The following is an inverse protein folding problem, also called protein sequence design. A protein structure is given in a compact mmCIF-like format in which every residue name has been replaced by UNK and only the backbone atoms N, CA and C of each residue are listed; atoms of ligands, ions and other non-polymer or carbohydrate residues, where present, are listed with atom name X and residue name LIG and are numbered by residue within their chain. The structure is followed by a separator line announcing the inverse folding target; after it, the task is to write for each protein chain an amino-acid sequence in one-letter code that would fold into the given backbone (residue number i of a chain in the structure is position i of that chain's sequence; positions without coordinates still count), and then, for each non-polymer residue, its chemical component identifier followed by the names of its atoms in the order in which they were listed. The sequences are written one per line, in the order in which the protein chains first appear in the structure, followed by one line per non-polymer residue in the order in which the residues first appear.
data_IF_555647621449
#
_entry.id   IF_555647621449
#
_cell.length_a   1.000
_cell.length_b   1.000
_cell.length_c   1.000
_cell.angle_alpha   90.00
_cell.angle_beta   90.00
_cell.angle_gamma   90.00
#
_symmetry.space_group_name_H-M   'P 1'
#
loop_
_entity.id
_entity.type
_entity.pdbx_description
1 polymer ?
#
# COMPACT_ATOMS: atom_id res chain seq x y z
N UNK A 1 -13.11 1.85 13.17
CA UNK A 1 -12.49 0.19 13.78
C UNK A 1 -12.00 0.57 15.03
N UNK A 2 -12.44 0.86 16.47
CA UNK A 2 -11.60 0.69 17.29
C UNK A 2 -10.55 -0.03 17.90
N UNK A 3 -10.83 -1.22 17.16
CA UNK A 3 -9.85 -2.35 17.81
C UNK A 3 -8.45 -2.77 16.67
N UNK A 4 -8.38 -1.27 15.83
CA UNK A 4 -7.54 -1.32 15.13
C UNK A 4 -5.96 -0.96 15.59
N UNK A 5 -5.04 -1.95 15.44
CA UNK A 5 -3.49 -1.57 15.67
C UNK A 5 -2.88 -1.30 14.72
N UNK A 6 -1.92 0.02 14.91
CA UNK A 6 -1.11 0.21 13.64
C UNK A 6 0.30 -0.13 13.91
N UNK A 7 0.55 -1.17 12.73
CA UNK A 7 1.70 -1.38 12.68
C UNK A 7 2.95 -0.20 12.06
N UNK A 8 3.06 -0.37 10.99
CA UNK A 8 3.90 0.98 10.38
C UNK A 8 3.42 0.73 8.84
N UNK A 9 3.83 1.65 7.92
CA UNK A 9 3.64 2.28 6.42
C UNK A 9 4.36 3.89 5.79
N UNK A 10 5.92 3.37 5.65
CA UNK A 10 6.50 4.32 4.83
C UNK A 10 6.11 4.66 3.02
N UNK A 11 6.37 5.70 2.53
CA UNK A 11 6.18 5.89 1.84
C UNK A 11 6.81 5.27 0.98
N UNK A 12 6.49 4.79 -0.62
CA UNK A 12 7.49 3.94 -1.84
C UNK A 12 8.22 5.16 -2.71
N UNK A 13 8.39 4.39 -3.56
CA UNK A 13 8.58 5.37 -5.26
C UNK A 13 7.37 5.48 -5.76
N UNK A 14 6.15 4.96 -5.68
CA UNK A 14 5.03 4.70 -6.55
C UNK A 14 4.02 4.94 -5.61
N UNK A 15 4.23 5.61 -4.19
CA UNK A 15 2.73 5.63 -3.41
C UNK A 15 2.94 5.30 -1.98
N UNK A 16 2.35 5.17 -0.98
CA UNK A 16 2.59 4.70 -0.02
C UNK A 16 1.59 2.92 0.92
N UNK A 17 2.10 2.70 1.45
CA UNK A 17 1.20 1.52 2.79
C UNK A 17 0.92 1.96 3.83
N UNK A 18 -0.44 0.91 4.63
CA UNK A 18 0.05 1.13 6.10
C UNK A 18 -0.67 -0.28 6.54
N UNK A 19 0.22 -0.72 7.41
CA UNK A 19 -0.17 -2.31 7.76
C UNK A 19 -0.74 -1.85 9.29
N UNK A 20 -1.99 -2.69 9.40
CA UNK A 20 -3.07 -2.53 10.41
C UNK A 20 -3.30 -3.87 10.71
N UNK A 21 -3.30 -3.65 12.13
CA UNK A 21 -3.81 -5.02 12.57
C UNK A 21 -5.57 -4.77 12.75
N UNK A 22 -6.19 -5.73 12.11
CA UNK A 22 -8.16 -5.21 12.24
C UNK A 22 -8.73 -6.22 13.18
N UNK A 23 -7.98 -7.48 13.80
CA UNK A 23 -8.36 -8.35 14.54
C UNK A 23 -9.15 -9.28 13.47
N UNK A 24 -10.27 -9.36 13.65
CA UNK A 24 -11.28 -10.40 13.23
C UNK A 24 -12.12 -9.76 12.16
N UNK A 25 -11.64 -8.27 12.03
CA UNK A 25 -12.57 -7.86 10.37
C UNK A 25 -11.90 -7.96 9.43
N UNK A 26 -12.19 -8.02 8.44
CA UNK A 26 -11.60 -8.38 7.08
C UNK A 26 -12.19 -6.83 6.13
N UNK A 27 -11.21 -6.02 5.69
CA UNK A 27 -11.85 -4.94 4.69
C UNK A 27 -10.99 -5.51 3.50
N UNK A 28 -12.53 -4.63 2.29
CA UNK A 28 -12.51 -5.06 1.19
C UNK A 28 -12.09 -3.95 0.40
N UNK A 29 -12.12 -4.25 -0.65
CA UNK A 29 -11.50 -2.74 -1.67
C UNK A 29 -13.40 -1.81 -2.17
N UNK A 30 -14.58 -2.30 -1.42
CA UNK A 30 -15.33 -1.26 -1.14
C UNK A 30 -15.41 -0.37 -0.22
N UNK A 31 -14.67 -1.06 1.21
CA UNK A 31 -14.70 -0.28 2.21
C UNK A 31 -13.55 1.14 2.07
N UNK A 32 -12.50 1.19 0.39
CA UNK A 32 -11.84 2.31 0.45
C UNK A 32 -12.25 3.61 0.27
N UNK A 33 -13.64 3.60 -0.52
CA UNK A 33 -14.11 5.15 -0.33
C UNK A 33 -14.76 5.40 0.66
N UNK A 34 -15.40 4.95 1.69
CA UNK A 34 -14.92 5.09 3.40
C UNK A 34 -14.32 5.64 3.48
N UNK A 35 -13.05 5.03 3.85
CA UNK A 35 -11.99 5.66 4.29
C UNK A 35 -11.36 6.60 3.46
N UNK A 36 -11.22 6.79 2.23
CA UNK A 36 -10.78 8.17 1.44
C UNK A 36 -11.83 9.10 2.08
N UNK A 37 -13.06 9.25 2.18
CA UNK A 37 -14.06 10.27 2.55
C UNK A 37 -13.35 10.66 4.18
N UNK A 38 -13.18 10.10 4.68
CA UNK A 38 -12.66 10.43 6.38
C UNK A 38 -11.25 11.04 6.10
N UNK A 39 -10.39 10.71 5.31
CA UNK A 39 -8.99 11.15 4.91
C UNK A 39 -9.73 12.60 4.29
N UNK A 40 -10.17 13.20 3.50
CA UNK A 40 -10.62 14.04 3.23
C UNK A 40 -11.60 15.12 4.20
N UNK A 41 -11.65 14.74 4.83
CA UNK A 41 -12.57 15.42 5.82
C UNK A 41 -11.25 15.79 6.89
N UNK A 42 -10.48 14.48 7.29
CA UNK A 42 -9.02 14.84 7.95
C UNK A 42 -8.25 16.13 7.20
N UNK A 43 -8.08 16.18 5.94
CA UNK A 43 -7.26 17.01 5.02
C UNK A 43 -7.66 18.44 4.93
N UNK A 44 -9.14 18.68 5.00
CA UNK A 44 -9.91 19.42 5.30
C UNK A 44 -10.01 20.73 6.43
N UNK A 45 -9.94 19.81 7.22
CA UNK A 45 -9.99 20.35 9.23
C UNK A 45 -8.08 20.97 8.89
N UNK A 46 -7.28 20.78 7.77
CA UNK A 46 -6.11 22.04 7.73
C UNK A 46 -5.56 21.86 9.37
N UNK A 47 -5.09 20.17 9.38
CA UNK A 47 -4.56 20.64 11.26
C UNK A 47 -3.01 20.07 11.03
N UNK A 48 -2.20 20.77 11.80
CA UNK A 48 -0.80 21.40 11.56
C UNK A 48 -0.22 19.48 11.74
N UNK A 49 0.61 19.06 11.27
CA UNK A 49 1.53 18.43 11.65
C UNK A 49 3.03 18.39 12.64
N UNK A 50 3.17 18.32 13.40
CA UNK A 50 4.38 18.49 14.64
C UNK A 50 5.28 17.73 14.82
N UNK A 51 6.38 17.35 14.54
CA UNK A 51 7.31 16.34 14.90
C UNK A 51 7.95 16.84 16.42
N UNK A 52 8.19 15.80 17.38
CA UNK A 52 8.56 15.85 18.57
C UNK A 52 9.55 14.55 18.72
N UNK A 53 10.42 14.79 19.54
CA UNK A 53 11.04 13.38 19.90
C UNK A 53 11.18 13.14 21.85
N UNK A 54 11.21 11.90 21.35
CA UNK A 54 10.86 10.99 23.02
C UNK A 54 12.06 10.52 23.60
N UNK A 55 12.83 9.95 24.47
CA UNK A 55 13.42 9.45 24.77
C UNK A 55 12.74 7.74 24.66
N UNK A 56 13.84 6.81 24.75
CA UNK A 56 12.81 5.45 24.75
C UNK A 56 11.82 5.39 25.22
N UNK A 57 12.37 5.19 26.86
CA UNK A 57 11.25 4.98 28.25
C UNK A 57 9.85 5.65 27.93
N UNK A 58 9.95 6.95 27.55
CA UNK A 58 8.78 7.52 27.46
C UNK A 58 7.90 7.68 25.92
N UNK A 59 8.99 7.20 25.14
CA UNK A 59 7.82 6.52 23.56
C UNK A 59 7.14 5.52 24.23
N UNK A 60 7.65 4.29 24.77
CA UNK A 60 7.59 2.72 25.31
C UNK A 60 5.87 3.24 25.50
N UNK A 61 6.87 3.91 26.98
CA UNK A 61 5.44 4.34 27.75
C UNK A 61 3.85 4.76 27.21
N UNK A 62 4.64 6.17 25.98
CA UNK A 62 3.18 6.29 25.43
C UNK A 62 2.54 5.67 24.37
N UNK A 63 3.46 4.68 23.91
CA UNK A 63 2.80 3.74 22.70
C UNK A 63 2.18 2.78 23.53
N UNK A 64 2.41 2.42 24.93
CA UNK A 64 1.49 1.13 25.57
C UNK A 64 0.35 2.06 26.28
N UNK A 65 0.17 3.33 26.78
CA UNK A 65 -1.11 3.71 27.05
C UNK A 65 -1.80 4.40 25.86
N UNK A 66 -1.28 4.40 24.72
CA UNK A 66 -2.60 4.05 23.76
C UNK A 66 -2.79 2.65 22.44
N UNK A 67 -2.19 1.56 23.32
CA UNK A 67 -2.28 0.13 23.13
C UNK A 67 -1.57 -0.29 22.05
N UNK A 68 -0.68 0.54 21.58
CA UNK A 68 -0.10 0.73 19.87
C UNK A 68 1.25 -0.68 20.34
N UNK A 69 0.88 -1.72 20.68
CA UNK A 69 1.80 -2.93 20.87
C UNK A 69 2.52 -3.42 19.62
N UNK A 70 2.36 -3.28 18.46
CA UNK A 70 4.01 -3.31 17.21
C UNK A 70 4.60 -2.34 17.42
N UNK A 71 3.99 -0.89 17.56
CA UNK A 71 4.82 0.10 17.66
C UNK A 71 6.01 0.04 18.94
N UNK A 72 5.18 -0.74 20.54
CA UNK A 72 6.16 -1.06 20.81
C UNK A 72 7.53 -1.62 21.21
N UNK A 73 6.67 -3.03 20.33
CA UNK A 73 7.83 -4.11 19.69
C UNK A 73 8.96 -3.42 18.90
N UNK A 74 8.44 -2.64 17.70
CA UNK A 74 9.77 -1.98 17.28
C UNK A 74 10.81 -0.87 17.74
N UNK A 75 10.04 -0.54 18.87
CA UNK A 75 11.22 0.45 19.49
C UNK A 75 12.07 -0.38 20.39
N UNK A 76 11.18 -1.51 20.34
CA UNK A 76 12.25 -3.06 21.28
C UNK A 76 13.34 -3.54 20.61
N UNK A 77 13.08 -3.66 19.02
CA UNK A 77 14.32 -3.71 17.95
C UNK A 77 14.98 -2.94 17.41
N UNK A 78 15.05 -1.35 17.68
CA UNK A 78 15.94 -0.32 17.59
C UNK A 78 17.14 -0.14 18.01
N UNK A 79 18.45 0.11 18.12
CA UNK A 79 19.62 0.33 18.49
C UNK A 79 19.32 1.62 19.57
N UNK A 80 20.10 1.60 20.57
CA UNK A 80 19.68 2.44 21.99
C UNK A 80 20.56 3.59 21.32
N UNK A 81 21.09 3.89 20.39
CA UNK A 81 21.41 5.00 19.90
C UNK A 81 20.13 6.18 19.52
N UNK A 82 19.18 5.25 18.58
CA UNK A 82 18.34 5.80 17.78
C UNK A 82 17.15 6.85 18.39
N UNK A 83 17.51 7.70 17.70
CA UNK A 83 16.24 9.12 18.09
C UNK A 83 15.01 9.21 17.86
N UNK A 84 14.14 8.75 18.93
CA UNK A 84 12.55 8.05 18.78
C UNK A 84 12.31 9.58 18.36
N UNK A 85 11.45 9.63 16.79
CA UNK A 85 10.71 11.32 16.41
C UNK A 85 9.42 10.31 16.19
N UNK A 86 8.39 11.26 16.64
CA UNK A 86 7.29 11.14 16.73
C UNK A 86 6.31 12.06 15.80
N UNK A 87 5.39 12.02 15.27
CA UNK A 87 4.24 13.15 14.76
C UNK A 87 3.01 13.24 14.94
N UNK A 88 2.66 14.25 15.47
CA UNK A 88 1.48 14.45 16.30
C UNK A 88 0.33 15.61 14.82
N UNK A 89 -0.41 14.91 14.92
CA UNK A 89 -1.73 15.47 14.10
C UNK A 89 -3.18 15.28 14.63
N UNK A 90 -3.46 16.74 14.97
CA UNK A 90 -4.57 16.51 16.35
C UNK A 90 -4.23 15.62 17.61
N UNK A 91 -5.10 14.55 17.58
CA UNK A 91 -4.88 13.36 18.64
C UNK A 91 -4.34 12.19 18.00
N UNK A 92 -4.11 12.30 16.80
CA UNK A 92 -3.03 11.33 16.34
C UNK A 92 -2.07 11.45 16.70
N UNK A 93 -1.33 10.57 17.03
CA UNK A 93 0.54 10.86 17.04
C UNK A 93 1.01 9.16 16.82
N UNK A 94 2.01 9.28 15.87
CA UNK A 94 2.78 8.13 14.99
C UNK A 94 4.13 8.28 15.30
N UNK A 95 4.79 7.06 15.34
CA UNK A 95 6.66 7.39 15.18
C UNK A 95 6.47 7.06 14.03
N UNK A 96 7.58 8.04 13.85
CA UNK A 96 8.50 7.83 12.09
C UNK A 96 9.45 8.90 11.77
N UNK A 97 10.26 8.57 10.84
CA UNK A 97 11.52 9.43 10.49
C UNK A 97 11.22 10.92 10.15
N UNK A 98 10.48 10.73 9.11
CA UNK A 98 9.93 12.27 8.47
C UNK A 98 11.11 11.65 7.36
N UNK A 99 10.35 13.11 6.05
CA UNK A 99 9.92 14.01 6.25
C UNK A 99 8.35 14.13 6.43
N UNK A 100 8.03 14.38 6.75
CA UNK A 100 6.42 14.92 7.08
C UNK A 100 5.98 16.45 6.12
N UNK A 101 4.43 16.36 5.79
CA UNK A 101 3.95 17.50 5.47
C UNK A 101 3.73 18.25 6.81
N UNK A 102 4.08 19.68 6.67
CA UNK A 102 3.45 20.84 7.50
C UNK A 102 2.40 20.78 8.04
N UNK A 103 1.09 20.61 7.04
CA UNK A 103 0.18 20.53 7.87
C UNK A 103 -0.84 19.22 6.35
N UNK A 104 -2.46 18.91 7.49
CA UNK A 104 -3.23 18.29 6.17
C UNK A 104 -3.54 18.68 4.83
N UNK A 105 -3.27 19.93 4.87
CA UNK A 105 -4.25 20.41 3.53
C UNK A 105 -2.87 20.58 2.80
N UNK A 106 -2.24 20.53 2.89
CA UNK A 106 -0.75 20.30 2.27
C UNK A 106 -1.12 19.03 1.27
N UNK A 107 -1.54 17.99 1.91
CA UNK A 107 -1.97 16.95 0.62
C UNK A 107 -3.22 17.38 -0.51
N UNK A 108 -2.80 17.70 -1.44
CA UNK A 108 -3.83 17.64 -3.02
C UNK A 108 -4.39 17.09 -3.07
N UNK A 109 -4.33 15.28 -3.25
CA UNK A 109 -4.79 14.45 -3.81
C UNK A 109 -3.93 12.74 -3.70
N UNK A 110 -4.87 12.36 -3.65
CA UNK A 110 -4.61 11.17 -3.27
C UNK A 110 -5.81 9.99 -3.30
N UNK A 111 -5.64 8.90 -3.51
CA UNK A 111 -6.90 7.79 -3.89
C UNK A 111 -6.18 6.23 -3.09
N UNK A 112 -6.76 5.15 -2.22
CA UNK A 112 -6.36 4.18 -1.88
C UNK A 112 -6.44 3.36 -3.02
N UNK A 113 -5.70 2.25 -3.35
CA UNK A 113 -5.88 1.74 -4.73
C UNK A 113 -6.08 -0.22 -4.65
N UNK A 114 -5.61 -0.63 -3.06
CA UNK A 114 -5.87 -1.90 -3.20
C UNK A 114 -5.43 -2.27 -1.47
N UNK A 115 -6.15 -3.43 -1.10
CA UNK A 115 -6.11 -4.06 0.08
C UNK A 115 -5.32 -5.47 0.18
N UNK A 116 -4.56 -5.62 0.44
CA UNK A 116 -3.65 -6.66 0.47
C UNK A 116 -3.02 -7.46 2.28
N UNK A 117 -2.43 -8.40 2.23
CA UNK A 117 -1.92 -9.08 3.36
C UNK A 117 -0.11 -8.62 3.43
N UNK A 118 0.24 -8.61 4.69
CA UNK A 118 1.47 -8.93 4.69
C UNK A 118 1.79 -9.06 6.15
N UNK A 119 2.53 -10.32 5.62
CA UNK A 119 3.44 -10.57 7.23
C UNK A 119 4.22 -9.39 8.20
N UNK A 120 3.79 -9.67 9.81
CA UNK A 120 4.64 -8.50 10.05
C UNK A 120 5.92 -8.96 10.11
N UNK A 121 7.06 -8.01 10.23
CA UNK A 121 8.07 -7.78 10.13
C UNK A 121 8.72 -9.23 8.92
N UNK A 122 7.99 -9.32 8.19
CA UNK A 122 8.42 -9.66 6.80
C UNK A 122 8.43 -11.46 6.90
N UNK A 123 8.13 -12.21 8.05
CA UNK A 123 8.06 -13.11 8.42
C UNK A 123 6.77 -14.13 8.38
N UNK A 124 6.50 -15.17 7.62
CA UNK A 124 5.53 -15.72 7.47
C UNK A 124 4.70 -16.48 8.81
N UNK A 125 5.26 -16.46 9.98
CA UNK A 125 5.06 -17.25 11.15
C UNK A 125 4.38 -16.10 11.88
N UNK A 126 4.50 -15.34 11.87
CA UNK A 126 4.16 -13.81 12.40
C UNK A 126 2.99 -13.43 11.87
N UNK A 127 1.71 -12.71 12.18
CA UNK A 127 0.62 -12.15 12.51
C UNK A 127 0.53 -11.75 10.97
N UNK A 128 -0.40 -12.10 9.96
CA UNK A 128 -0.92 -11.20 8.91
C UNK A 128 -1.27 -10.12 8.92
N UNK A 129 -0.93 -9.09 8.82
CA UNK A 129 -1.80 -7.56 9.08
C UNK A 129 -2.37 -7.33 7.78
N UNK A 130 -3.48 -6.21 7.56
CA UNK A 130 -4.24 -5.99 6.47
C UNK A 130 -3.24 -4.75 6.17
N UNK A 131 -2.94 -4.68 4.62
CA UNK A 131 -1.88 -3.72 4.15
C UNK A 131 -3.03 -2.90 3.29
N UNK A 132 -3.28 -1.93 3.34
CA UNK A 132 -4.09 -0.74 2.69
C UNK A 132 -2.75 -0.07 2.01
N UNK A 133 -2.67 -0.23 0.57
CA UNK A 133 -2.07 0.73 -0.45
C UNK A 133 -2.60 1.92 -1.05
N UNK A 134 -1.96 3.08 -1.24
CA UNK A 134 -2.64 4.28 -1.53
C UNK A 134 -1.16 5.15 -2.68
N UNK A 135 -1.68 6.49 -3.38
CA UNK A 135 -1.18 6.89 -4.07
C UNK A 135 -1.58 8.37 -3.98
N UNK A 136 -0.43 9.68 -3.74
CA UNK A 136 -0.26 10.84 -3.83
C UNK A 136 0.02 11.90 -4.92
N UNK A 137 -0.32 12.74 -5.13
CA UNK A 137 0.01 13.50 -6.25
C UNK A 137 -0.13 14.64 -5.58
N UNK A 138 0.68 16.06 -6.32
CA UNK A 138 0.79 17.59 -6.28
C UNK A 138 -0.29 17.96 -6.71
N UNK A 139 -1.34 17.47 -7.59
CA UNK A 139 -2.45 18.21 -8.24
C UNK A 139 -3.55 17.09 -8.55
N UNK A 140 -4.55 17.17 -8.46
CA UNK A 140 -5.66 16.14 -9.17
C UNK A 140 -5.13 16.15 -9.98
N UNK A 141 -4.75 16.70 -11.50
CA UNK A 141 -4.82 16.42 -12.83
C UNK A 141 -3.77 15.20 -12.89
N UNK A 142 -2.80 15.16 -11.86
CA UNK A 142 -1.75 14.22 -11.87
C UNK A 142 -2.56 13.06 -11.14
N UNK A 143 -3.11 12.96 -10.64
CA UNK A 143 -4.26 11.76 -9.82
C UNK A 143 -4.61 11.61 -11.07
N UNK A 144 -5.55 12.15 -11.60
CA UNK A 144 -6.68 11.85 -12.83
C UNK A 144 -5.98 10.85 -14.09
N UNK A 145 -4.58 11.28 -14.19
CA UNK A 145 -3.71 10.76 -15.52
C UNK A 145 -3.16 9.82 -14.82
N UNK A 146 -2.80 9.51 -13.59
CA UNK A 146 -2.61 8.17 -13.19
C UNK A 146 -3.87 7.43 -13.03
N UNK A 147 -4.95 7.35 -13.16
CA UNK A 147 -6.67 6.80 -13.10
C UNK A 147 -6.14 6.59 -14.72
N UNK A 148 -6.65 7.39 -15.30
CA UNK A 148 -6.83 6.98 -16.85
C UNK A 148 -5.19 6.49 -17.14
N UNK A 149 -4.03 6.18 -17.14
CA UNK A 149 -2.93 5.46 -17.14
C UNK A 149 -3.60 3.93 -16.98
N UNK A 150 -4.03 3.67 -15.24
CA UNK A 150 -4.27 2.47 -15.22
C UNK A 150 -5.31 1.51 -15.68
N UNK A 151 -6.68 2.58 -16.09
CA UNK A 151 -7.07 2.13 -17.22
C UNK A 151 -7.37 1.71 -18.21
N UNK A 152 -6.08 2.40 -19.01
CA UNK A 152 -5.35 1.96 -20.54
C UNK A 152 -4.56 0.70 -20.00
N UNK A 153 -3.89 0.44 -18.98
CA UNK A 153 -3.34 -0.72 -18.24
C UNK A 153 -4.19 -2.26 -18.84
N UNK A 154 -5.40 -1.88 -17.47
CA UNK A 154 -5.82 -2.81 -17.86
C UNK A 154 -6.68 -3.15 -18.89
N UNK A 155 -7.40 -2.44 -19.87
CA UNK A 155 -7.49 -2.80 -21.26
C UNK A 155 -6.21 -3.52 -21.92
N UNK A 156 -4.66 -3.34 -21.85
CA UNK A 156 -3.67 -4.01 -22.52
C UNK A 156 -3.31 -4.99 -22.01
N UNK A 157 -4.18 -5.82 -20.54
CA UNK A 157 -3.82 -6.67 -20.04
C UNK A 157 -3.71 -8.23 -20.98
N UNK A 158 -2.34 -8.29 -21.20
CA UNK A 158 -1.79 -9.55 -22.10
C UNK A 158 -2.81 -10.53 -21.67
N UNK A 159 -3.16 -11.38 -20.64
CA UNK A 159 -3.95 -12.36 -20.03
C UNK A 159 -5.64 -12.39 -20.46
N UNK A 160 -6.01 -10.78 -20.81
CA UNK A 160 -7.40 -10.62 -21.22
C UNK A 160 -7.27 -10.51 -22.77
N UNK A 161 -6.12 -9.91 -23.44
CA UNK A 161 -6.15 -9.89 -24.14
C UNK A 161 -5.98 -11.09 -25.60
N UNK A 162 -5.02 -11.83 -24.85
CA UNK A 162 -4.60 -13.33 -25.23
C UNK A 162 -5.70 -14.29 -24.98
N UNK A 163 -6.46 -14.14 -24.12
CA UNK A 163 -7.75 -15.11 -24.18
C UNK A 163 -8.84 -14.51 -25.04
N UNK A 164 -9.12 -13.36 -25.34
CA UNK A 164 -9.84 -12.74 -26.50
C UNK A 164 -9.48 -12.99 -27.78
N UNK A 165 -8.11 -13.00 -28.23
CA UNK A 165 -7.80 -13.70 -29.36
C UNK A 165 -7.69 -15.25 -29.60
N UNK A 166 -7.61 -16.01 -28.38
CA UNK A 166 -7.72 -17.27 -28.63
C UNK A 166 -6.10 -17.90 -28.86
N UNK A 167 -5.55 -17.11 -27.84
CA UNK A 167 -3.74 -17.12 -27.92
C UNK A 167 -2.97 -18.43 -27.21
N UNK A 168 -3.95 -18.57 -25.95
CA UNK A 168 -3.47 -19.11 -25.10
C UNK A 168 -4.70 -19.54 -23.90
N UNK A 169 -4.25 -20.52 -23.50
CA UNK A 169 -5.58 -20.94 -22.23
C UNK A 169 -4.55 -21.63 -21.13
N UNK A 170 -5.33 -21.13 -20.00
CA UNK A 170 -5.26 -21.82 -18.95
C UNK A 170 -5.89 -23.49 -18.42
N UNK A 171 -5.60 -24.14 -18.14
CA UNK A 171 -6.15 -25.68 -17.68
C UNK A 171 -5.69 -26.12 -16.47
N UNK A 172 -6.53 -26.79 -15.51
CA UNK A 172 -6.75 -27.13 -14.56
C UNK A 172 -5.55 -28.42 -14.26
N UNK A 173 -4.91 -28.52 -15.14
CA UNK A 173 -3.99 -30.16 -15.12
C UNK A 173 -2.70 -29.43 -15.03
N UNK A 174 -2.52 -27.77 -15.57
CA UNK A 174 -1.46 -26.98 -15.20
C UNK A 174 -1.38 -26.08 -15.07
N UNK A 175 -1.34 -25.78 -13.29
CA UNK A 175 -2.05 -24.47 -12.88
C UNK A 175 -0.88 -23.69 -13.14
N UNK A 176 -0.93 -22.66 -13.92
CA UNK A 176 -0.12 -21.59 -13.76
C UNK A 176 0.83 -21.63 -15.25
N UNK A 177 0.37 -22.29 -16.24
CA UNK A 177 1.70 -22.88 -17.45
C UNK A 177 0.53 -22.46 -18.42
N UNK A 178 0.35 -21.66 -19.21
CA UNK A 178 -0.21 -21.10 -20.58
C UNK A 178 -0.41 -22.05 -21.45
N UNK A 179 -1.22 -22.77 -22.31
CA UNK A 179 -1.21 -23.64 -23.33
C UNK A 179 -1.51 -22.90 -24.59
N UNK A 180 -0.45 -23.45 -25.17
CA UNK A 180 0.04 -22.13 -26.98
C UNK A 180 -1.69 -23.29 -27.20
N UNK A 181 -2.82 -21.87 -28.16
CA UNK A 181 -3.45 -22.75 -28.95
C UNK A 181 -2.76 -22.31 -30.41
N UNK A 182 -3.62 -22.37 -31.80
CA UNK A 182 -3.47 -22.52 -32.91
C UNK A 182 -2.81 -21.21 -33.37
N UNK A 183 -3.64 -20.05 -32.98
CA UNK A 183 -3.29 -18.64 -33.30
C UNK A 183 -2.16 -18.32 -32.64
N UNK A 184 -1.89 -18.37 -31.47
CA UNK A 184 -1.59 -18.35 -30.30
C UNK A 184 0.25 -18.75 -30.53
N UNK A 185 0.40 -20.37 -31.17
CA UNK A 185 1.44 -20.37 -31.68
C UNK A 185 2.04 -20.04 -32.82
N UNK A 186 1.31 -19.61 -34.33
CA UNK A 186 1.26 -18.97 -35.12
C UNK A 186 1.92 -17.33 -34.75
N UNK A 187 1.45 -16.46 -33.79
CA UNK A 187 2.11 -15.60 -33.46
C UNK A 187 3.30 -15.95 -32.60
N UNK A 188 3.76 -16.68 -31.91
CA UNK A 188 5.04 -17.23 -31.37
C UNK A 188 5.90 -17.48 -32.62
N UNK A 189 5.75 -18.36 -33.30
CA UNK A 189 6.87 -18.76 -34.45
C UNK A 189 7.27 -17.66 -34.60
N UNK A 190 6.20 -16.68 -35.79
CA UNK A 190 6.39 -15.54 -36.41
C UNK A 190 7.42 -14.49 -35.65
N UNK A 191 7.18 -14.09 -34.30
CA UNK A 191 7.97 -13.50 -33.31
C UNK A 191 9.55 -14.42 -33.50
N UNK A 192 9.58 -15.81 -33.22
CA UNK A 192 10.93 -16.38 -33.67
C UNK A 192 11.59 -16.10 -34.36
N UNK A 193 10.57 -16.89 -35.44
CA UNK A 193 11.43 -16.53 -37.01
C UNK A 193 12.08 -14.96 -37.22
N UNK A 194 11.18 -13.81 -36.88
CA UNK A 194 12.26 -12.12 -37.07
C UNK A 194 13.29 -12.36 -35.74
N UNK A 195 12.65 -12.98 -34.53
CA UNK A 195 14.58 -12.86 -34.17
C UNK A 195 15.64 -13.49 -34.28
N UNK A 196 15.19 -14.45 -35.23
CA UNK A 196 16.41 -15.88 -35.70
C UNK A 196 17.24 -15.23 -37.15
N UNK A 197 16.29 -13.96 -37.36
CA UNK A 197 16.85 -12.89 -38.81
C UNK A 197 17.65 -12.06 -38.09
N UNK A 198 17.62 -11.64 -37.35
CA UNK A 198 18.37 -10.75 -36.82
C UNK A 198 20.01 -11.13 -36.34
#
# INVERSE_FOLDING_TARGET
YPQAHFAYGPATETGFYYDIDLGDVKLTEEDLPAIEKEMQAIVKKNLPIKPFALSRDEAIKLMQERGESYKVEHIADLAEDVTLTFFQQGDYIDMCVGPHLCYTKALKAFKLVAISGAYWKNDSKNKMLTRINGVAFGSKAELAEYERLLEEAKKRDHRRIGQEMELFMFADEGPGFPFWLPNGMRLRNALMDYWHEM
#
